data_IF_696101455818
#
_entry.id   IF_696101455818
#
_cell.length_a   1.000
_cell.length_b   1.000
_cell.length_c   1.000
_cell.angle_alpha   90.00
_cell.angle_beta   90.00
_cell.angle_gamma   90.00
#
_symmetry.space_group_name_H-M   'P 1'
#
loop_
_entity.id
_entity.type
_entity.pdbx_description
1 polymer ?
#
# COMPACT_ATOMS: atom_id res chain seq x y z
N UNK A 1 -24.34 7.53 -6.46
CA UNK A 1 -23.02 8.43 -5.58
C UNK A 1 -22.11 7.72 -6.22
N UNK A 2 -21.95 6.42 -5.97
CA UNK A 2 -20.55 5.53 -6.50
C UNK A 2 -20.30 6.33 -7.79
N UNK A 3 -21.07 5.42 -8.96
CA UNK A 3 -21.16 5.67 -10.16
C UNK A 3 -20.94 7.20 -10.72
N UNK A 4 -21.60 7.66 -9.90
CA UNK A 4 -21.46 9.29 -10.33
C UNK A 4 -19.94 9.87 -10.13
N UNK A 5 -19.47 9.73 -9.23
CA UNK A 5 -17.70 10.12 -8.32
C UNK A 5 -16.86 8.95 -9.79
N UNK A 6 -17.33 7.93 -10.11
CA UNK A 6 -16.19 7.29 -10.46
C UNK A 6 -16.36 7.64 -11.72
N UNK A 7 -17.34 7.96 -12.88
CA UNK A 7 -17.50 9.02 -13.76
C UNK A 7 -17.02 10.48 -13.73
N UNK A 8 -16.87 10.98 -12.76
CA UNK A 8 -16.40 11.92 -12.49
C UNK A 8 -14.99 11.87 -12.96
N UNK A 9 -14.20 10.89 -12.05
CA UNK A 9 -13.08 10.75 -12.05
C UNK A 9 -12.63 10.25 -13.40
N UNK A 10 -12.77 9.81 -13.82
CA UNK A 10 -12.79 8.76 -15.26
C UNK A 10 -12.51 10.07 -16.25
N UNK A 11 -13.74 11.13 -16.29
CA UNK A 11 -13.63 11.93 -17.39
C UNK A 11 -12.82 13.64 -16.96
N UNK A 12 -12.55 13.75 -15.40
CA UNK A 12 -11.29 14.24 -15.31
C UNK A 12 -9.89 13.94 -15.59
N UNK A 13 -9.71 12.78 -14.93
CA UNK A 13 -8.29 12.18 -14.74
C UNK A 13 -8.13 11.00 -15.70
N UNK A 14 -8.42 10.52 -17.34
CA UNK A 14 -8.92 9.15 -17.80
C UNK A 14 -7.65 8.19 -17.91
N UNK A 15 -6.17 8.61 -17.24
CA UNK A 15 -5.11 7.86 -17.54
C UNK A 15 -4.80 8.06 -15.92
N UNK A 16 -5.75 7.92 -14.89
CA UNK A 16 -5.19 7.51 -13.04
C UNK A 16 -5.92 6.68 -13.05
N UNK A 17 -5.74 5.63 -12.16
CA UNK A 17 -6.38 4.78 -11.21
C UNK A 17 -6.90 4.94 -10.17
N UNK A 18 -8.03 5.38 -9.86
CA UNK A 18 -8.36 5.56 -8.94
C UNK A 18 -9.27 4.57 -8.39
N UNK A 19 -8.37 4.23 -7.04
CA UNK A 19 -8.89 3.22 -5.88
C UNK A 19 -10.12 3.71 -4.35
N UNK A 20 -11.26 2.94 -4.30
CA UNK A 20 -11.66 3.36 -3.20
C UNK A 20 -10.74 2.29 -2.26
N UNK A 21 -10.05 3.08 -1.08
CA UNK A 21 -9.53 2.59 0.36
C UNK A 21 -10.54 2.33 1.49
N UNK A 22 -11.63 1.59 1.62
CA UNK A 22 -12.40 1.37 2.72
C UNK A 22 -12.03 1.08 3.94
N UNK A 23 -11.40 0.64 4.39
CA UNK A 23 -11.06 0.22 5.42
C UNK A 23 -9.38 -0.64 5.53
N UNK A 24 -8.78 0.21 6.92
CA UNK A 24 -7.13 -0.74 6.81
C UNK A 24 -7.61 -1.92 7.93
N UNK A 25 -6.72 -3.19 7.44
CA UNK A 25 -6.78 -3.97 7.86
C UNK A 25 -7.89 -5.10 8.64
N UNK A 26 -9.11 -4.59 8.03
CA UNK A 26 -10.35 -5.19 8.70
C UNK A 26 -10.27 -6.24 9.34
N UNK A 27 -10.55 -6.65 10.69
CA UNK A 27 -10.94 -7.35 11.50
C UNK A 27 -12.09 -8.51 11.27
N UNK A 28 -11.90 -9.45 11.44
CA UNK A 28 -13.38 -10.71 10.85
C UNK A 28 -14.17 -10.41 11.27
N UNK A 29 -14.93 -10.29 12.17
CA UNK A 29 -16.22 -9.13 12.63
C UNK A 29 -16.96 -8.49 11.55
N UNK A 30 -15.99 -7.37 11.02
CA UNK A 30 -16.80 -6.95 10.26
C UNK A 30 -16.31 -7.53 8.60
N UNK A 31 -16.23 -8.45 8.43
CA UNK A 31 -16.06 -9.22 6.93
C UNK A 31 -17.45 -9.38 6.27
N UNK A 32 -18.79 -9.78 7.06
CA UNK A 32 -20.09 -9.88 6.59
C UNK A 32 -20.48 -8.19 6.31
N UNK A 33 -20.17 -7.16 7.12
CA UNK A 33 -20.69 -6.17 6.48
C UNK A 33 -20.07 -5.51 5.42
N UNK A 34 -18.75 -5.57 5.34
CA UNK A 34 -17.64 -5.20 4.48
C UNK A 34 -17.97 -5.85 3.09
N UNK A 35 -18.62 -7.20 2.89
CA UNK A 35 -18.56 -7.90 1.68
C UNK A 35 -19.93 -7.24 1.54
N UNK A 36 -21.15 -7.05 2.36
CA UNK A 36 -22.37 -6.26 1.24
C UNK A 36 -21.98 -4.47 0.99
N UNK A 37 -20.80 -4.21 1.42
CA UNK A 37 -20.58 -2.93 0.96
C UNK A 37 -19.70 -2.72 -0.60
N UNK A 38 -18.63 -3.65 -0.18
CA UNK A 38 -17.66 -4.19 -1.33
C UNK A 38 -18.55 -4.33 -2.86
N UNK A 39 -19.53 -5.18 -2.44
CA UNK A 39 -20.11 -6.00 -3.69
C UNK A 39 -21.28 -5.26 -4.03
N UNK A 40 -21.70 -4.52 -3.00
CA UNK A 40 -22.78 -2.81 -3.72
C UNK A 40 -22.70 -2.02 -4.72
N UNK A 41 -20.90 -2.08 -4.28
CA UNK A 41 -19.91 -0.66 -5.07
C UNK A 41 -19.66 -1.38 -5.99
N UNK A 42 -19.38 -2.66 -5.77
CA UNK A 42 -18.65 -3.05 -7.85
C UNK A 42 -20.30 -3.25 -8.41
N UNK A 43 -20.85 -3.57 -8.18
CA UNK A 43 -22.59 -3.61 -8.87
C UNK A 43 -22.61 -2.23 -9.09
N UNK A 44 -22.58 -0.88 -8.35
CA UNK A 44 -23.20 0.25 -8.83
C UNK A 44 -22.33 0.79 -9.57
N UNK A 45 -20.76 0.19 -9.31
CA UNK A 45 -19.75 0.94 -10.26
C UNK A 45 -18.67 -0.15 -10.57
N UNK A 46 -18.95 -0.94 -11.25
CA UNK A 46 -17.87 -1.84 -11.72
C UNK A 46 -16.40 -1.40 -12.05
N UNK A 47 -16.13 -0.41 -12.33
CA UNK A 47 -14.62 0.53 -12.69
C UNK A 47 -14.37 1.09 -11.45
N UNK A 48 -15.00 1.19 -10.53
CA UNK A 48 -14.39 1.55 -8.93
C UNK A 48 -13.41 0.20 -8.72
N UNK A 49 -12.25 0.56 -8.54
CA UNK A 49 -11.19 -0.75 -7.97
C UNK A 49 -11.41 -0.01 -6.40
N UNK A 50 -11.41 -1.66 -6.09
CA UNK A 50 -11.56 -1.24 -4.42
C UNK A 50 -10.14 -2.19 -3.38
N UNK A 51 -9.33 -1.35 -2.78
CA UNK A 51 -7.95 -1.62 -2.38
C UNK A 51 -8.30 -2.58 -0.80
N UNK A 52 -7.22 -3.14 -0.22
CA UNK A 52 -7.68 -3.85 0.85
C UNK A 52 -5.91 -4.30 1.40
N UNK A 53 -5.83 -3.40 2.77
CA UNK A 53 -4.94 -3.93 3.05
C UNK A 53 -5.17 -5.23 4.22
N UNK A 54 -4.77 -6.43 3.63
CA UNK A 54 -4.85 -7.90 4.41
C UNK A 54 -4.90 -9.01 3.37
N UNK A 55 -4.57 -9.91 3.97
CA UNK A 55 -4.10 -11.21 3.27
C UNK A 55 -5.60 -11.10 2.41
N UNK A 56 -5.49 -12.26 1.15
CA UNK A 56 -6.94 -12.40 0.10
C UNK A 56 -7.71 -13.53 1.06
N UNK A 57 -9.01 -12.83 1.43
CA UNK A 57 -10.18 -13.79 2.02
C UNK A 57 -11.77 -13.55 1.41
N UNK A 58 -12.06 -14.17 0.92
CA UNK A 58 -13.43 -14.26 0.05
C UNK A 58 -14.54 -13.84 1.12
N UNK A 59 -14.07 -13.56 2.00
CA UNK A 59 -15.25 -13.36 2.79
C UNK A 59 -15.56 -11.39 3.22
N UNK A 60 -14.61 -10.85 2.62
CA UNK A 60 -14.64 -9.85 2.03
C UNK A 60 -15.23 -9.20 1.09
N UNK A 61 -15.47 -10.01 0.27
CA UNK A 61 -16.44 -9.74 -1.32
C UNK A 61 -15.33 -9.29 -2.38
N UNK A 62 -15.93 -8.46 -2.93
CA UNK A 62 -15.26 -7.75 -4.06
C UNK A 62 -13.83 -7.15 -3.64
N UNK A 63 -12.80 -6.82 -3.89
CA UNK A 63 -11.95 -6.70 -3.87
C UNK A 63 -11.00 -6.49 -5.21
N UNK A 64 -10.25 -5.34 -5.66
CA UNK A 64 -9.54 -5.59 -6.89
C UNK A 64 -7.93 -5.77 -6.52
N UNK A 65 -7.73 -4.77 -5.66
CA UNK A 65 -5.91 -5.16 -5.06
C UNK A 65 -6.26 -5.56 -3.83
N UNK A 66 -5.75 -6.70 -3.52
CA UNK A 66 -5.39 -7.27 -1.95
C UNK A 66 -3.54 -6.77 -1.56
N UNK A 67 -3.55 -6.23 -1.26
CA UNK A 67 -2.34 -5.83 -0.22
C UNK A 67 -1.42 -6.79 0.89
N UNK A 68 -1.23 -8.07 0.52
CA UNK A 68 -1.01 -8.53 1.35
C UNK A 68 0.22 -8.19 2.33
N UNK A 69 0.40 -8.73 3.63
CA UNK A 69 1.18 -8.42 4.75
C UNK A 69 2.40 -9.66 4.17
N UNK A 70 3.90 -9.09 4.20
CA UNK A 70 5.12 -10.45 4.04
C UNK A 70 5.34 -10.89 5.22
N UNK A 71 4.46 -10.27 6.54
CA UNK A 71 4.92 -11.73 7.75
C UNK A 71 4.37 -12.66 7.19
N UNK A 72 4.89 -14.06 7.82
CA UNK A 72 4.28 -15.28 8.59
C UNK A 72 2.92 -15.59 8.31
N UNK A 73 2.06 -16.26 8.01
CA UNK A 73 0.79 -16.14 7.87
C UNK A 73 -0.34 -15.98 7.44
N UNK A 74 0.19 -14.95 6.49
CA UNK A 74 -0.81 -14.01 5.39
C UNK A 74 -0.61 -14.33 4.30
N UNK A 75 0.75 -14.81 3.76
CA UNK A 75 0.94 -15.43 2.12
C UNK A 75 0.51 -16.97 2.17
N UNK A 76 -0.86 -16.59 0.90
CA UNK A 76 -1.48 -17.53 0.35
C UNK A 76 -1.58 -17.83 -1.03
N UNK A 77 -0.65 -18.44 -1.57
CA UNK A 77 0.00 -18.07 -2.87
C UNK A 77 -1.48 -19.03 -4.25
N UNK A 78 -2.13 -20.11 -3.68
CA UNK A 78 -2.89 -20.49 -4.52
C UNK A 78 -4.02 -19.68 -4.16
N UNK A 79 -4.46 -18.49 -3.14
CA UNK A 79 -5.57 -17.99 -3.51
C UNK A 79 -5.09 -16.52 -4.17
N UNK A 80 -3.97 -15.95 -3.75
CA UNK A 80 -3.29 -15.32 -4.41
C UNK A 80 -3.13 -14.74 -5.99
N UNK A 81 -2.71 -17.02 -6.54
CA UNK A 81 -2.74 -16.83 -7.87
C UNK A 81 -3.81 -16.92 -8.58
N UNK A 82 -5.15 -17.83 -7.99
CA UNK A 82 -6.77 -17.75 -8.42
C UNK A 82 -6.81 -15.90 -8.63
N UNK A 83 -6.65 -15.11 -7.63
CA UNK A 83 -6.55 -13.36 -8.02
C UNK A 83 -6.26 -13.05 -9.25
N UNK A 84 -5.02 -13.50 -9.26
CA UNK A 84 -4.06 -12.70 -10.32
C UNK A 84 -5.12 -13.37 -11.59
N UNK A 85 -5.45 -14.28 -11.79
CA UNK A 85 -6.14 -14.95 -12.93
C UNK A 85 -7.11 -14.81 -13.51
N UNK A 86 -7.81 -14.28 -11.84
CA UNK A 86 -8.95 -13.21 -12.31
C UNK A 86 -9.15 -11.57 -12.23
N UNK A 87 -7.86 -11.29 -12.90
CA UNK A 87 -7.86 -9.95 -12.90
C UNK A 87 -7.25 -8.83 -11.95
N UNK A 88 -7.14 -9.39 -10.54
CA UNK A 88 -6.74 -8.75 -9.97
C UNK A 88 -5.53 -8.38 -9.14
N UNK A 89 -4.81 -7.17 -8.26
CA UNK A 89 -3.71 -7.12 -8.05
C UNK A 89 -3.37 -7.82 -6.71
N UNK A 90 -2.08 -8.11 -6.72
CA UNK A 90 -1.83 -8.72 -5.69
C UNK A 90 -0.59 -7.69 -5.12
N UNK A 91 -0.82 -6.63 -4.17
CA UNK A 91 0.42 -5.94 -3.46
C UNK A 91 1.02 -6.40 -2.36
N UNK A 92 1.98 -6.02 -2.26
CA UNK A 92 2.85 -6.62 -1.00
C UNK A 92 3.26 -5.26 0.40
N UNK A 93 3.38 -5.60 1.33
CA UNK A 93 3.36 -4.46 2.15
C UNK A 93 4.13 -4.95 3.97
N UNK A 94 4.16 -4.06 4.80
CA UNK A 94 5.45 -4.51 5.64
C UNK A 94 6.60 -4.50 5.64
N UNK A 95 7.30 -3.72 4.73
CA UNK A 95 8.83 -4.07 4.16
C UNK A 95 8.96 -2.37 5.26
N UNK A 96 9.59 -2.81 6.32
CA UNK A 96 10.35 -1.88 7.49
C UNK A 96 11.84 -1.17 6.24
N UNK A 97 12.40 -0.49 5.91
CA UNK A 97 13.13 0.46 5.61
C UNK A 97 14.06 1.28 6.72
N UNK A 98 14.32 0.71 7.64
CA UNK A 98 15.19 1.16 8.85
C UNK A 98 16.35 1.76 8.07
N UNK A 99 16.93 2.98 9.23
CA UNK A 99 18.43 2.87 8.94
C UNK A 99 19.64 2.18 9.34
N UNK A 100 19.08 1.43 10.50
CA UNK A 100 20.21 0.52 11.15
C UNK A 100 21.17 -0.49 10.04
N UNK A 101 22.30 -0.34 10.52
CA UNK A 101 22.95 -0.64 9.68
C UNK A 101 23.40 -2.06 9.55
N UNK A 102 22.19 -3.05 9.63
CA UNK A 102 22.45 -4.29 9.00
C UNK A 102 20.83 -3.99 8.20
N UNK A 103 20.13 -3.49 8.09
CA UNK A 103 18.66 -3.50 7.71
C UNK A 103 18.67 -3.03 5.89
N UNK A 104 20.27 -2.36 5.64
CA UNK A 104 20.44 -1.44 4.07
C UNK A 104 19.93 -2.78 2.89
N UNK A 105 20.40 -4.14 2.83
CA UNK A 105 20.06 -4.96 2.44
C UNK A 105 18.56 -5.22 1.71
N UNK A 106 17.76 -4.98 3.64
CA UNK A 106 16.14 -5.41 3.16
C UNK A 106 15.89 -4.51 1.99
N UNK A 107 15.62 -2.80 2.53
CA UNK A 107 15.30 -2.06 1.08
C UNK A 107 15.42 -2.38 -0.46
N UNK A 108 16.61 -3.23 -0.57
CA UNK A 108 17.02 -3.42 -1.76
C UNK A 108 16.43 -4.58 -2.17
N UNK A 109 16.17 -5.41 -1.27
CA UNK A 109 15.32 -6.87 -1.83
C UNK A 109 13.66 -7.03 -2.23
N UNK A 110 13.21 -5.54 -1.47
CA UNK A 110 11.66 -5.44 -1.19
C UNK A 110 11.09 -5.86 -2.99
N UNK A 111 11.54 -5.34 -3.65
CA UNK A 111 11.31 -5.53 -5.72
C UNK A 111 10.80 -6.74 -5.81
N UNK A 112 12.31 -7.73 -5.70
CA UNK A 112 12.66 -8.90 -5.87
C UNK A 112 12.04 -10.16 -4.82
N UNK A 113 11.37 -9.19 -3.64
CA UNK A 113 10.65 -10.68 -2.64
C UNK A 113 9.26 -9.95 -3.55
N UNK A 114 8.43 -9.01 -3.89
CA UNK A 114 7.33 -8.85 -4.82
C UNK A 114 7.98 -10.19 -5.69
N UNK A 115 8.33 -9.41 -6.72
CA UNK A 115 8.84 -10.96 -7.63
C UNK A 115 8.47 -12.33 -7.71
N UNK A 116 9.15 -12.66 -6.46
CA UNK A 116 9.34 -13.71 -5.71
C UNK A 116 8.22 -14.68 -5.09
N UNK A 117 7.44 -13.38 -4.87
CA UNK A 117 5.60 -14.24 -4.59
C UNK A 117 5.03 -13.86 -5.52
N UNK A 118 5.28 -13.39 -6.72
CA UNK A 118 4.14 -13.37 -7.66
C UNK A 118 3.53 -12.38 -7.47
N UNK A 119 3.96 -11.05 -7.34
CA UNK A 119 3.04 -9.70 -6.54
C UNK A 119 3.04 -8.73 -8.14
N UNK A 120 2.44 -8.25 -8.37
CA UNK A 120 2.16 -7.26 -9.02
C UNK A 120 2.72 -5.49 -8.52
N UNK A 121 2.45 -5.58 -7.45
CA UNK A 121 2.76 -3.80 -6.35
C UNK A 121 3.35 -3.99 -5.26
N UNK A 122 3.68 -2.95 -4.38
CA UNK A 122 4.19 -2.46 -3.50
C UNK A 122 3.51 -1.80 -2.95
N UNK A 123 3.71 -1.45 -1.61
CA UNK A 123 3.16 -0.50 -0.57
C UNK A 123 4.10 -0.14 0.79
N UNK A 124 4.84 1.38 0.28
CA UNK A 124 5.39 1.44 1.61
C UNK A 124 4.37 2.67 2.29
N UNK A 125 3.73 1.91 3.38
CA UNK A 125 2.76 2.90 4.75
C UNK A 125 3.17 4.36 4.07
N UNK A 126 4.55 4.64 4.67
CA UNK A 126 5.32 5.90 4.77
C UNK A 126 6.34 6.40 3.85
N UNK A 127 5.68 7.46 3.17
CA UNK A 127 7.36 7.93 2.55
C UNK A 127 7.96 8.81 2.73
N UNK A 128 7.34 9.77 3.75
CA UNK A 128 7.39 10.94 4.36
C UNK A 128 6.89 10.91 5.81
N UNK A 129 7.39 11.19 6.79
CA UNK A 129 6.83 11.27 8.27
C UNK A 129 7.51 12.44 8.67
N UNK A 130 7.07 13.22 9.13
CA UNK A 130 8.12 14.67 9.23
C UNK A 130 6.78 15.47 10.19
N UNK A 131 6.64 14.62 12.05
CA UNK A 131 5.67 14.81 13.15
C UNK A 131 5.82 16.35 13.85
N UNK A 132 5.35 16.80 14.43
CA UNK A 132 5.41 18.07 14.98
C UNK A 132 6.95 18.08 15.99
N UNK A 133 7.38 18.85 15.83
CA UNK A 133 8.86 18.97 16.56
C UNK A 133 9.83 17.83 16.91
N UNK A 134 10.17 17.26 15.67
CA UNK A 134 10.92 16.01 15.38
C UNK A 134 11.71 16.53 14.60
N UNK A 135 12.98 17.12 14.25
CA UNK A 135 13.68 16.93 13.26
C UNK A 135 14.28 15.93 11.98
N UNK A 136 13.34 15.40 11.58
CA UNK A 136 14.09 14.05 10.53
C UNK A 136 15.50 13.80 9.78
N UNK A 137 16.00 15.10 9.87
CA UNK A 137 17.41 15.03 9.67
C UNK A 137 18.73 14.90 11.04
N UNK A 138 17.75 14.86 12.08
CA UNK A 138 18.81 14.60 13.02
C UNK A 138 18.19 13.34 14.62
N UNK A 139 17.04 13.61 14.02
CA UNK A 139 15.83 12.93 15.31
C UNK A 139 15.60 11.71 14.91
N UNK A 140 16.41 10.71 14.15
CA UNK A 140 16.07 9.59 13.78
C UNK A 140 15.46 8.40 14.24
N UNK A 141 15.54 8.43 16.01
CA UNK A 141 15.38 7.89 16.84
C UNK A 141 13.98 7.74 17.16
N UNK A 142 13.24 9.06 16.98
CA UNK A 142 11.91 9.43 17.34
C UNK A 142 11.01 9.50 16.10
N UNK A 143 11.60 9.22 14.44
CA UNK A 143 11.14 8.83 13.18
C UNK A 143 10.87 7.38 13.96
N UNK A 144 9.85 6.81 13.28
CA UNK A 144 9.13 5.75 13.56
C UNK A 144 10.05 4.62 12.71
N UNK A 145 10.49 3.08 13.82
CA UNK A 145 11.37 2.16 13.27
C UNK A 145 12.94 2.89 12.90
N UNK A 146 13.44 4.20 13.31
CA UNK A 146 14.76 4.44 12.96
C UNK A 146 14.67 4.88 11.29
N UNK A 147 13.91 6.17 11.34
CA UNK A 147 13.84 6.74 9.78
C UNK A 147 12.60 5.59 8.64
N UNK A 148 12.26 4.32 9.38
CA UNK A 148 11.49 3.84 8.28
C UNK A 148 9.91 4.53 7.93
N UNK A 149 10.09 5.44 8.69
CA UNK A 149 8.77 6.16 7.97
C UNK A 149 9.00 7.26 7.00
N UNK A 150 10.49 7.95 7.06
CA UNK A 150 10.49 8.71 6.17
C UNK A 150 12.07 8.35 5.35
N UNK A 151 11.46 8.24 3.93
CA UNK A 151 12.80 8.13 2.82
C UNK A 151 13.12 9.16 1.86
N UNK A 152 11.59 9.81 1.82
CA UNK A 152 11.96 11.36 1.65
C UNK A 152 12.49 12.18 2.63
N UNK A 153 12.91 13.58 2.72
CA UNK A 153 13.39 14.23 3.93
C UNK A 153 12.86 15.88 3.12
N UNK A 154 12.06 16.49 3.86
CA UNK A 154 12.07 17.74 3.81
C UNK A 154 13.00 18.50 3.23
N UNK A 155 13.26 19.49 2.79
CA UNK A 155 13.81 20.37 2.06
C UNK A 155 14.89 20.78 3.22
N UNK A 156 16.41 20.76 2.85
CA UNK A 156 17.16 21.84 3.92
C UNK A 156 16.90 23.44 4.35
N UNK A 157 16.97 24.28 2.85
CA UNK A 157 16.57 25.27 2.52
C UNK A 157 15.50 26.31 2.00
N UNK A 158 15.12 27.30 2.26
CA UNK A 158 13.89 27.36 1.49
C UNK A 158 13.92 27.47 -0.23
N UNK A 159 13.33 26.79 -0.76
CA UNK A 159 13.05 26.83 -2.44
C UNK A 159 13.84 25.71 -2.51
N UNK A 160 14.33 24.54 -1.64
CA UNK A 160 14.49 23.24 -2.11
C UNK A 160 13.34 22.31 -2.17
N UNK A 161 13.67 21.10 -3.18
CA UNK A 161 12.55 19.85 -3.18
C UNK A 161 12.86 19.10 -2.17
N UNK A 162 11.77 18.06 -2.02
CA UNK A 162 11.63 16.83 -0.93
C UNK A 162 13.60 16.42 -1.58
N UNK A 163 14.07 15.85 -0.42
CA UNK A 163 15.93 15.30 -0.80
C UNK A 163 15.16 13.52 -0.53
N UNK A 164 15.26 12.64 -1.99
CA UNK A 164 15.66 11.30 -1.38
C UNK A 164 16.65 11.06 -0.75
N UNK A 165 16.31 9.64 -0.13
CA UNK A 165 17.15 8.68 0.47
C UNK A 165 17.77 8.03 -0.42
N UNK A 166 18.92 7.59 0.24
CA UNK A 166 19.73 6.43 -1.04
C UNK A 166 18.56 5.14 -0.34
N UNK A 167 17.82 5.20 0.39
CA UNK A 167 16.66 3.93 0.50
C UNK A 167 15.86 3.99 -0.83
N UNK A 168 15.76 5.11 -0.64
CA UNK A 168 14.35 5.59 -2.41
C UNK A 168 15.15 5.64 -3.23
N UNK A 169 15.82 5.18 -3.71
CA UNK A 169 16.77 5.25 -4.91
C UNK A 169 17.09 3.76 -4.85
N UNK A 170 16.80 2.74 -3.81
CA UNK A 170 16.64 1.18 -4.09
C UNK A 170 15.12 0.32 -3.97
N UNK A 171 14.43 1.18 -4.03
CA UNK A 171 12.62 0.88 -4.36
C UNK A 171 12.75 0.37 -5.46
#
# INVERSE_FOLDING_TARGET
>A
MAKQFTDHVKERFPDVNFYAYLYDEPPAKVYTELAKITNALHQAAPDLKIFIPKQVSKDIGYVQTWCVPMSPGYLHPNLQKAELEAGRDIWYYNWVVRLDPYDYIRGRLYTWQIYSADGNGGLLWNTVFNPKGINPWNDFEKTHSCGGATIFYPPLKEGEEMIPSLRAAQV
#
